data_IF_038743831080
#
_entry.id   IF_038743831080
#
_cell.length_a   1.000
_cell.length_b   1.000
_cell.length_c   1.000
_cell.angle_alpha   90.00
_cell.angle_beta   90.00
_cell.angle_gamma   90.00
#
_symmetry.space_group_name_H-M   'P 1'
#
loop_
_entity.id
_entity.type
_entity.pdbx_description
1 polymer ?
#
# COMPACT_ATOMS: atom_id res chain seq x y z
N UNK A 1 21.62 0.86 -3.92
CA UNK A 1 20.44 1.06 -3.78
C UNK A 1 20.17 0.25 -2.73
N UNK A 2 19.65 1.05 -1.66
CA UNK A 2 19.56 0.87 -0.19
C UNK A 2 18.65 -0.24 0.33
N UNK A 3 18.97 -1.76 0.91
CA UNK A 3 18.37 -2.62 0.61
C UNK A 3 17.27 -3.02 1.69
N UNK A 4 17.35 -2.52 2.78
CA UNK A 4 16.51 -1.89 4.24
C UNK A 4 15.03 -1.34 4.05
N UNK A 5 15.07 -1.02 2.60
CA UNK A 5 13.71 -0.16 2.04
C UNK A 5 13.03 -0.83 1.35
N UNK A 6 11.44 -0.69 1.84
CA UNK A 6 10.47 -0.96 0.88
C UNK A 6 10.56 -0.85 0.04
N UNK A 7 10.34 -1.72 -1.89
CA UNK A 7 10.44 -0.84 -3.12
C UNK A 7 9.42 -0.10 -2.66
N UNK A 8 8.46 -0.12 -2.75
CA UNK A 8 7.27 1.32 -2.13
C UNK A 8 7.86 2.29 -1.95
N UNK A 9 8.19 2.31 -1.10
CA UNK A 9 9.48 3.44 -0.41
C UNK A 9 10.65 4.33 -1.53
N UNK A 10 11.03 3.42 -1.64
CA UNK A 10 11.91 3.60 -3.21
C UNK A 10 11.49 4.23 -3.85
N UNK A 11 10.65 3.95 -4.79
CA UNK A 11 9.84 4.22 -5.62
C UNK A 11 8.87 5.41 -5.13
N UNK A 12 8.21 5.92 -4.74
CA UNK A 12 8.18 6.96 -3.93
C UNK A 12 9.04 8.16 -3.54
N UNK A 13 10.01 7.80 -2.77
CA UNK A 13 11.12 8.79 -2.79
C UNK A 13 12.07 8.90 -3.52
N UNK A 14 12.12 8.16 -4.74
CA UNK A 14 12.70 8.57 -6.19
C UNK A 14 11.60 9.64 -6.46
N UNK A 15 10.51 9.56 -6.95
CA UNK A 15 9.28 10.28 -7.58
C UNK A 15 9.59 11.99 -6.82
N UNK A 16 9.72 11.77 -5.46
CA UNK A 16 9.94 13.09 -4.73
C UNK A 16 11.32 13.41 -5.15
N UNK A 17 12.29 12.82 -5.03
CA UNK A 17 13.63 13.50 -5.24
C UNK A 17 13.46 13.98 -6.85
N UNK A 18 12.75 13.20 -7.91
CA UNK A 18 13.12 13.88 -9.20
C UNK A 18 11.74 15.06 -8.94
N UNK A 19 11.35 15.25 -8.20
CA UNK A 19 10.66 16.56 -8.34
C UNK A 19 10.84 17.92 -7.42
N UNK A 20 12.05 17.27 -6.96
CA UNK A 20 13.14 18.20 -6.31
C UNK A 20 14.24 18.75 -7.13
N UNK A 21 14.73 17.87 -7.87
CA UNK A 21 15.65 17.98 -9.11
C UNK A 21 15.12 19.06 -10.06
N UNK A 22 13.73 18.60 -10.69
CA UNK A 22 13.49 19.62 -11.66
C UNK A 22 12.75 20.97 -11.18
N UNK A 23 12.90 20.87 -9.84
CA UNK A 23 12.52 22.03 -8.84
C UNK A 23 13.92 23.03 -9.04
N UNK A 24 14.86 22.37 -8.57
CA UNK A 24 16.49 22.99 -8.65
C UNK A 24 16.94 23.06 -9.93
N UNK A 25 16.74 22.19 -10.92
CA UNK A 25 17.32 22.92 -12.28
C UNK A 25 16.38 24.25 -12.54
N UNK A 26 15.04 24.16 -12.70
CA UNK A 26 14.07 25.52 -13.26
C UNK A 26 14.49 26.87 -12.08
N UNK A 27 15.24 26.74 -11.52
CA UNK A 27 15.66 27.94 -10.81
C UNK A 27 17.29 28.21 -10.77
N UNK A 28 18.05 27.61 -11.07
CA UNK A 28 19.35 27.33 -11.40
C UNK A 28 20.23 27.27 -9.98
N UNK A 29 19.43 26.06 -9.45
CA UNK A 29 19.98 25.10 -7.84
C UNK A 29 21.22 24.41 -8.15
N UNK A 30 21.96 24.33 -7.68
CA UNK A 30 21.92 22.84 -7.27
C UNK A 30 21.29 21.92 -6.42
N UNK A 31 20.74 20.82 -6.73
CA UNK A 31 20.06 19.97 -6.01
C UNK A 31 20.92 19.06 -4.87
N UNK A 32 22.55 18.81 -5.52
CA UNK A 32 23.26 18.57 -4.37
C UNK A 32 24.34 19.00 -4.26
N UNK A 33 24.89 19.64 -3.18
CA UNK A 33 24.23 19.93 -1.85
C UNK A 33 22.93 20.87 -2.03
N UNK A 34 22.11 20.45 -1.31
CA UNK A 34 20.84 21.47 -1.03
C UNK A 34 21.24 22.53 0.15
N UNK A 35 21.32 23.78 0.09
CA UNK A 35 21.11 24.64 1.24
C UNK A 35 19.68 24.55 1.64
N UNK A 36 19.41 25.12 3.32
CA UNK A 36 18.42 24.95 3.84
C UNK A 36 17.52 25.81 3.21
N UNK A 37 17.85 26.60 3.03
CA UNK A 37 17.03 27.97 2.42
C UNK A 37 16.32 27.54 0.76
N UNK A 38 17.06 26.68 -0.08
CA UNK A 38 16.45 26.23 -0.69
C UNK A 38 14.93 25.11 -1.17
N UNK A 39 15.70 24.27 0.23
CA UNK A 39 14.79 23.22 0.71
C UNK A 39 13.76 24.04 0.97
N UNK A 40 13.60 25.29 2.07
CA UNK A 40 12.29 25.68 2.27
C UNK A 40 11.76 25.99 1.51
N UNK A 41 12.40 26.82 -0.03
CA UNK A 41 11.69 27.09 -0.38
C UNK A 41 10.87 26.24 -1.44
N UNK A 42 11.09 25.41 -1.64
CA UNK A 42 10.92 23.55 -2.00
C UNK A 42 9.78 23.60 -1.67
N UNK A 43 9.76 23.43 -0.28
CA UNK A 43 8.59 22.94 0.44
C UNK A 43 7.03 23.87 0.90
N UNK A 44 8.03 24.82 0.52
CA UNK A 44 6.53 26.01 0.54
C UNK A 44 5.72 26.23 -1.05
N UNK A 45 6.90 25.71 -1.99
CA UNK A 45 6.16 25.79 -3.43
C UNK A 45 5.21 24.38 -3.82
N UNK A 46 6.37 23.26 -3.67
CA UNK A 46 5.44 21.97 -3.18
C UNK A 46 4.54 21.62 -2.69
N UNK A 47 4.36 22.39 -1.27
CA UNK A 47 3.24 22.18 -0.93
C UNK A 47 1.90 22.29 -0.90
N UNK A 48 1.74 23.45 -1.63
CA UNK A 48 0.93 23.97 -2.19
C UNK A 48 -0.69 23.26 -2.22
N UNK A 49 -0.31 22.79 -3.51
CA UNK A 49 -1.38 21.71 -3.84
C UNK A 49 -1.12 20.29 -3.11
N UNK A 50 -0.60 20.14 -2.08
CA UNK A 50 -0.52 18.87 -1.62
C UNK A 50 -0.28 18.52 -0.11
N UNK A 51 -0.76 16.91 -0.19
CA UNK A 51 -0.84 17.26 1.89
C UNK A 51 0.50 17.02 2.76
N UNK A 52 0.22 17.99 3.46
CA UNK A 52 1.58 18.19 4.63
C UNK A 52 2.21 16.79 4.77
N UNK A 53 1.76 15.20 4.54
CA UNK A 53 1.84 14.46 4.54
C UNK A 53 3.35 13.95 3.45
N UNK A 54 2.78 14.50 2.40
CA UNK A 54 3.27 14.23 1.39
C UNK A 54 4.57 15.51 0.98
N UNK A 55 4.47 16.38 1.28
CA UNK A 55 5.54 17.44 1.11
C UNK A 55 6.60 16.77 2.24
N UNK A 56 6.14 16.52 3.56
CA UNK A 56 7.44 16.15 4.47
C UNK A 56 7.88 14.82 3.87
N UNK A 57 6.97 13.82 3.37
CA UNK A 57 8.36 12.46 2.61
C UNK A 57 8.89 13.67 1.50
N UNK A 58 8.30 14.30 1.00
CA UNK A 58 10.11 14.94 -0.06
C UNK A 58 11.13 15.41 0.80
N UNK A 59 10.79 16.26 1.59
CA UNK A 59 11.83 16.65 2.67
C UNK A 59 12.94 15.21 3.12
N UNK A 60 12.38 13.84 3.66
CA UNK A 60 12.98 13.07 3.82
C UNK A 60 13.60 12.18 2.75
N UNK A 61 13.09 12.31 1.64
CA UNK A 61 13.94 12.07 0.02
C UNK A 61 15.34 12.63 -0.15
N UNK A 62 15.22 14.31 0.05
CA UNK A 62 16.40 14.99 -0.03
C UNK A 62 17.37 14.78 1.28
N UNK A 63 17.24 14.50 2.36
CA UNK A 63 17.68 14.08 3.20
C UNK A 63 18.16 12.83 3.57
N UNK A 64 17.27 11.95 2.97
CA UNK A 64 18.13 10.72 2.35
C UNK A 64 19.23 10.47 1.75
N UNK A 65 18.92 11.45 0.11
CA UNK A 65 19.95 11.69 -0.62
C UNK A 65 21.20 12.38 -0.29
N UNK A 66 20.99 13.46 0.87
CA UNK A 66 22.31 13.68 1.08
C UNK A 66 22.88 12.76 2.19
N UNK A 67 22.73 12.21 3.14
CA UNK A 67 22.90 11.13 3.71
C UNK A 67 23.85 10.18 3.06
N UNK A 68 23.08 9.82 1.75
CA UNK A 68 23.72 8.40 1.21
C UNK A 68 25.03 8.85 0.18
N UNK A 69 24.54 10.27 0.12
CA UNK A 69 26.14 11.35 -0.75
C UNK A 69 27.32 11.73 0.36
N UNK A 70 27.18 11.73 1.75
CA UNK A 70 27.97 11.94 3.02
C UNK A 70 28.27 13.13 3.26
N UNK A 71 26.79 13.81 2.86
CA UNK A 71 26.76 14.78 2.92
C UNK A 71 25.58 15.63 4.15
N UNK A 72 25.81 16.80 4.88
CA UNK A 72 24.95 17.63 5.67
C UNK A 72 23.72 17.46 5.35
N UNK A 73 22.59 17.02 6.02
CA UNK A 73 21.80 17.03 6.26
C UNK A 73 20.77 17.93 6.24
N UNK A 74 19.87 18.42 5.18
CA UNK A 74 19.46 20.03 4.93
C UNK A 74 18.01 19.74 6.76
N UNK A 75 17.67 18.94 6.30
CA UNK A 75 16.34 18.71 6.96
C UNK A 75 16.63 18.57 8.36
N UNK A 76 17.52 18.65 9.26
CA UNK A 76 17.76 18.80 10.67
C UNK A 76 18.12 19.96 10.70
N UNK A 77 18.42 21.32 9.84
CA UNK A 77 18.38 22.64 10.43
C UNK A 77 16.92 22.99 10.88
N UNK A 78 17.02 24.35 11.41
CA UNK A 78 15.25 24.67 12.26
C UNK A 78 14.47 25.32 11.53
N UNK A 79 14.72 25.82 10.28
CA UNK A 79 14.25 26.71 9.15
C UNK A 79 13.42 25.35 8.75
N UNK A 80 14.13 24.60 8.40
CA UNK A 80 13.35 23.37 7.19
C UNK A 80 12.19 22.63 8.47
N UNK A 81 12.37 22.76 9.60
CA UNK A 81 11.80 21.47 10.86
C UNK A 81 10.73 23.15 10.72
N UNK A 82 11.04 24.34 10.90
CA UNK A 82 9.75 25.38 11.01
C UNK A 82 9.07 25.28 9.95
N UNK A 83 9.11 25.70 8.85
CA UNK A 83 8.23 25.00 7.81
C UNK A 83 7.31 24.00 7.75
N UNK A 84 7.66 22.90 7.50
CA UNK A 84 7.14 21.94 7.94
C UNK A 84 6.47 21.34 8.92
N UNK A 85 6.74 22.45 10.34
CA UNK A 85 5.66 22.94 11.06
C UNK A 85 4.39 24.00 10.47
N UNK A 86 4.74 24.80 9.92
CA UNK A 86 3.64 25.97 9.20
C UNK A 86 2.83 25.08 8.46
N UNK A 87 3.39 24.05 7.12
CA UNK A 87 2.80 23.28 6.40
C UNK A 87 1.92 22.67 7.43
N UNK A 88 2.00 21.72 8.59
CA UNK A 88 1.35 21.02 8.90
C UNK A 88 -0.08 21.87 9.99
N UNK A 89 0.50 22.68 10.36
CA UNK A 89 -0.83 23.65 11.13
C UNK A 89 -1.26 24.08 9.84
N UNK A 90 -1.32 24.62 9.03
CA UNK A 90 -1.99 24.94 8.02
C UNK A 90 -2.84 24.21 7.47
N UNK A 91 -2.18 23.24 7.16
CA UNK A 91 -3.12 21.97 6.35
C UNK A 91 -3.77 21.30 6.91
N UNK A 92 -3.55 20.86 8.59
CA UNK A 92 -3.89 19.98 9.05
C UNK A 92 -2.96 18.30 8.80
N UNK A 93 -2.96 17.36 9.78
CA UNK A 93 -2.51 16.50 9.14
C UNK A 93 -3.30 15.13 9.34
N UNK A 94 -4.71 15.26 9.86
CA UNK A 94 -5.85 14.15 10.15
C UNK A 94 -5.66 13.74 8.59
N UNK A 95 -5.68 12.31 8.33
CA UNK A 95 -6.18 11.51 7.46
C UNK A 95 -7.02 11.66 6.88
N UNK A 96 -7.50 11.61 5.74
CA UNK A 96 -9.04 11.79 5.43
C UNK A 96 -9.24 10.09 5.09
N UNK A 97 -10.19 9.63 6.41
CA UNK A 97 -10.61 8.33 6.83
C UNK A 97 -11.63 7.81 5.34
N UNK A 98 -11.77 6.56 4.86
CA UNK A 98 -12.44 6.16 4.20
C UNK A 98 -13.71 5.67 4.62
N UNK A 99 -14.81 6.24 4.34
CA UNK A 99 -15.63 4.93 4.73
C UNK A 99 -15.79 3.81 5.44
N UNK A 100 -16.15 3.41 6.79
CA UNK A 100 -16.12 1.58 6.58
C UNK A 100 -16.75 0.93 5.77
N UNK A 101 -15.95 -0.12 5.91
CA UNK A 101 -17.08 -1.04 3.96
C UNK A 101 -18.04 -2.12 5.70
N UNK A 102 -19.55 -1.78 5.71
CA UNK A 102 -20.00 -2.54 6.45
C UNK A 102 -20.89 -3.84 5.45
N UNK A 103 -20.97 -4.67 6.74
CA UNK A 103 -21.62 -6.14 6.27
C UNK A 103 -22.61 -6.22 5.18
N UNK A 104 -23.61 -5.26 4.86
CA UNK A 104 -24.75 -5.20 3.97
C UNK A 104 -24.12 -4.72 2.75
N UNK A 105 -22.86 -3.75 2.56
CA UNK A 105 -22.02 -3.39 1.41
C UNK A 105 -21.10 -4.33 1.18
N UNK A 106 -20.71 -5.06 1.40
CA UNK A 106 -19.74 -6.52 1.38
C UNK A 106 -20.60 -7.26 0.52
N UNK A 107 -21.93 -7.32 0.99
CA UNK A 107 -23.28 -8.57 0.73
C UNK A 107 -23.88 -8.18 -0.70
N UNK A 108 -23.66 -6.44 -0.93
CA UNK A 108 -24.03 -6.18 -1.96
C UNK A 108 -22.99 -6.13 -3.03
N UNK A 109 -22.11 -6.20 -2.57
CA UNK A 109 -20.93 -6.25 -3.68
C UNK A 109 -20.54 -7.77 -4.56
N UNK A 110 -20.71 -8.34 -3.07
CA UNK A 110 -20.21 -10.26 -3.45
C UNK A 110 -21.78 -10.37 -4.55
N UNK A 111 -22.53 -10.21 -4.10
CA UNK A 111 -23.62 -10.39 -4.97
C UNK A 111 -24.09 -9.51 -6.23
N UNK A 112 -23.20 -8.78 -6.24
CA UNK A 112 -22.92 -7.98 -7.83
C UNK A 112 -22.08 -8.43 -8.45
N UNK A 113 -21.30 -9.90 -8.02
CA UNK A 113 -20.02 -10.27 -8.97
C UNK A 113 -20.67 -11.16 -10.01
N UNK A 114 -20.55 -11.49 -11.40
CA UNK A 114 -20.91 -12.59 -11.97
C UNK A 114 -20.43 -14.04 -11.79
N UNK A 115 -20.87 -14.87 -11.65
CA UNK A 115 -20.35 -16.46 -11.95
C UNK A 115 -19.67 -17.06 -13.28
N UNK A 116 -19.07 -16.36 -13.99
CA UNK A 116 -17.53 -16.73 -14.80
C UNK A 116 -16.50 -16.71 -13.57
N UNK A 117 -15.51 -17.14 -13.79
CA UNK A 117 -14.10 -17.47 -13.47
C UNK A 117 -13.51 -16.15 -12.57
N UNK A 118 -13.87 -14.87 -13.51
CA UNK A 118 -13.34 -13.66 -13.02
C UNK A 118 -14.36 -13.07 -11.70
N UNK A 119 -15.41 -13.09 -12.23
CA UNK A 119 -16.74 -13.23 -10.83
C UNK A 119 -16.08 -13.49 -9.77
N UNK A 120 -16.46 -15.45 -9.59
CA UNK A 120 -15.97 -15.79 -9.25
C UNK A 120 -14.67 -15.40 -7.81
N UNK A 121 -13.71 -15.53 -8.79
CA UNK A 121 -12.66 -14.39 -8.16
C UNK A 121 -12.50 -13.93 -7.13
N UNK A 122 -13.56 -12.23 -7.68
CA UNK A 122 -13.75 -11.48 -7.16
C UNK A 122 -14.47 -11.70 -6.08
N UNK A 123 -15.25 -12.17 -5.90
CA UNK A 123 -16.14 -12.42 -4.98
C UNK A 123 -15.43 -13.07 -3.66
N UNK A 124 -14.28 -14.04 -4.07
CA UNK A 124 -13.72 -14.51 -3.13
C UNK A 124 -12.88 -13.39 -2.85
N UNK A 125 -11.86 -12.66 -3.55
CA UNK A 125 -11.33 -11.49 -3.12
C UNK A 125 -11.98 -10.40 -1.89
N UNK A 126 -13.22 -10.19 -2.26
CA UNK A 126 -14.35 -9.29 -1.34
C UNK A 126 -14.51 -9.56 -0.12
N UNK A 127 -14.67 -11.09 0.08
CA UNK A 127 -15.24 -12.09 1.19
C UNK A 127 -13.90 -12.34 1.84
N UNK A 128 -12.78 -12.76 1.57
CA UNK A 128 -11.79 -13.34 2.34
C UNK A 128 -10.95 -11.45 2.80
N UNK A 129 -10.82 -10.85 2.17
CA UNK A 129 -10.37 -9.29 2.41
C UNK A 129 -11.38 -8.56 3.54
N UNK A 130 -12.34 -8.72 3.53
CA UNK A 130 -13.08 -8.49 4.31
C UNK A 130 -13.20 -9.03 5.72
N UNK A 131 -13.17 -10.66 5.78
CA UNK A 131 -13.12 -11.10 7.08
C UNK A 131 -11.62 -11.13 7.27
N UNK A 132 -11.27 -11.58 6.93
CA UNK A 132 -9.54 -11.66 6.77
C UNK A 132 -8.99 -10.40 7.34
N UNK A 133 -9.50 -8.65 7.13
CA UNK A 133 -8.90 -7.50 7.55
C UNK A 133 -7.46 -7.32 6.44
N UNK A 134 -7.58 -8.19 5.77
CA UNK A 134 -6.11 -8.19 4.59
C UNK A 134 -5.43 -6.86 4.05
N UNK A 135 -4.53 -6.07 4.33
CA UNK A 135 -3.82 -5.46 3.05
C UNK A 135 -4.03 -5.85 1.98
N UNK A 136 -4.55 -4.74 0.92
CA UNK A 136 -4.79 -4.44 -0.73
C UNK A 136 -3.35 -5.81 -0.90
N UNK A 137 -1.63 -5.47 -0.62
CA UNK A 137 -1.04 -5.62 -0.88
C UNK A 137 -1.03 -7.07 -0.79
N UNK A 138 -0.95 -7.60 0.42
CA UNK A 138 -1.30 -8.81 0.69
C UNK A 138 -2.50 -10.07 0.29
N UNK A 139 -3.41 -9.29 -0.12
CA UNK A 139 -4.58 -9.57 -1.17
C UNK A 139 -4.10 -10.05 -2.31
N UNK A 140 -3.31 -8.72 -2.96
CA UNK A 140 -3.04 -9.35 -4.61
C UNK A 140 -1.34 -10.45 -4.48
N UNK A 141 -0.81 -10.70 -3.04
CA UNK A 141 -0.02 -10.95 -3.69
C UNK A 141 -0.21 -12.88 -3.37
N UNK A 142 -1.32 -13.30 -3.11
CA UNK A 142 -1.93 -14.40 -2.59
C UNK A 142 -1.90 -15.05 -3.88
N UNK A 143 -1.64 -16.30 -4.10
CA UNK A 143 -1.45 -17.55 -5.11
C UNK A 143 -2.36 -18.57 -4.78
N UNK A 144 -3.21 -19.22 -5.52
CA UNK A 144 -4.22 -20.40 -5.45
C UNK A 144 -3.82 -21.43 -4.24
N UNK A 145 -2.53 -21.59 -3.98
CA UNK A 145 -1.85 -22.67 -2.96
C UNK A 145 -1.55 -21.82 -1.39
N UNK A 146 -1.48 -20.48 -1.49
CA UNK A 146 -1.79 -20.05 0.05
C UNK A 146 -3.00 -19.98 0.91
N UNK A 147 -4.04 -20.69 0.24
CA UNK A 147 -5.52 -20.52 0.35
C UNK A 147 -6.10 -21.84 0.46
N UNK A 148 -5.75 -22.34 1.70
CA UNK A 148 -6.30 -24.04 2.02
C UNK A 148 -7.37 -24.08 2.77
N UNK A 149 -7.98 -24.69 2.21
CA UNK A 149 -10.05 -25.03 2.46
C UNK A 149 -9.81 -26.06 3.97
N UNK A 150 -9.81 -26.09 4.95
CA UNK A 150 -9.63 -27.06 6.17
C UNK A 150 -10.94 -27.64 6.67
N UNK A 151 -11.67 -28.28 7.33
CA UNK A 151 -12.86 -28.53 8.03
C UNK A 151 -13.11 -27.24 8.90
N UNK A 152 -12.17 -26.91 9.28
CA UNK A 152 -12.32 -25.50 10.64
C UNK A 152 -12.35 -24.47 9.85
N UNK A 153 -12.01 -24.41 8.71
CA UNK A 153 -12.05 -22.79 7.89
C UNK A 153 -10.97 -22.98 6.69
N UNK A 154 -10.92 -21.96 6.85
CA UNK A 154 -9.62 -21.38 5.78
C UNK A 154 -8.41 -20.92 6.01
N UNK A 155 -7.23 -21.48 5.88
CA UNK A 155 -6.02 -21.73 6.41
C UNK A 155 -5.47 -20.45 5.51
N UNK A 156 -5.19 -19.13 5.58
CA UNK A 156 -4.35 -18.50 4.36
C UNK A 156 -2.75 -18.05 5.08
N UNK A 157 -1.75 -18.15 4.19
CA UNK A 157 -0.65 -18.26 4.13
C UNK A 157 -0.03 -16.83 3.90
N UNK A 158 0.37 -15.87 4.42
CA UNK A 158 0.94 -14.85 4.63
C UNK A 158 2.37 -14.56 4.42
N UNK A 159 2.96 -14.84 3.13
CA UNK A 159 4.52 -15.40 2.74
C UNK A 159 5.15 -13.74 3.19
N UNK A 160 4.87 -12.41 3.16
CA UNK A 160 5.20 -11.19 3.36
C UNK A 160 3.88 -10.58 3.73
N UNK A 161 4.24 -9.32 5.12
CA UNK A 161 3.47 -8.27 5.17
C UNK A 161 4.15 -6.94 5.44
N UNK A 162 3.43 -6.10 5.36
CA UNK A 162 4.54 -4.43 5.86
C UNK A 162 5.07 -4.56 6.94
N UNK A 163 4.52 -5.45 7.92
CA UNK A 163 5.68 -5.43 9.34
C UNK A 163 6.27 -6.43 9.37
N UNK A 164 6.20 -7.70 8.26
CA UNK A 164 7.11 -8.56 8.08
C UNK A 164 8.10 -8.49 6.68
N UNK A 165 8.84 -7.63 6.56
CA UNK A 165 9.91 -7.72 5.68
C UNK A 165 10.63 -8.77 5.68
N UNK A 166 11.42 -9.18 6.72
CA UNK A 166 12.10 -10.50 6.50
C UNK A 166 11.39 -12.04 5.96
N UNK A 167 10.44 -11.47 5.68
CA UNK A 167 9.34 -12.31 4.86
C UNK A 167 9.36 -13.94 6.41
N UNK A 168 9.20 -14.46 6.93
CA UNK A 168 9.38 -15.27 7.95
C UNK A 168 7.92 -15.92 7.83
N UNK A 169 6.77 -15.16 7.41
CA UNK A 169 5.91 -15.45 6.85
C UNK A 169 4.87 -15.78 8.03
N UNK A 170 3.29 -15.55 7.90
CA UNK A 170 2.27 -16.18 8.99
C UNK A 170 0.78 -16.68 8.37
N UNK A 171 -0.15 -17.67 9.14
CA UNK A 171 -1.30 -17.96 9.09
C UNK A 171 -1.83 -17.47 9.48
N UNK A 172 -2.83 -17.01 9.28
CA UNK A 172 -4.57 -16.75 9.67
C UNK A 172 -5.86 -17.22 8.98
N UNK A 173 -6.55 -17.97 9.88
CA UNK A 173 -7.68 -19.11 9.78
C UNK A 173 -8.80 -17.79 9.54
N UNK A 174 -9.34 -18.34 9.05
CA UNK A 174 -11.28 -17.67 8.39
C UNK A 174 -11.85 -19.01 9.04
N UNK A 175 -12.98 -18.45 9.85
CA UNK A 175 -13.87 -19.29 9.91
C UNK A 175 -14.99 -19.81 8.99
N UNK A 176 -15.74 -20.83 8.88
CA UNK A 176 -17.02 -20.76 7.71
C UNK A 176 -18.12 -20.01 8.17
N UNK A 177 -18.52 -18.90 7.37
CA UNK A 177 -19.80 -18.02 8.00
C UNK A 177 -21.01 -19.14 7.67
N UNK A 178 -21.25 -19.50 8.87
CA UNK A 178 -22.56 -20.88 8.73
C UNK A 178 -23.85 -20.31 8.82
N UNK A 179 -24.33 -19.12 9.64
CA UNK A 179 -25.42 -18.43 9.30
C UNK A 179 -25.47 -17.61 7.88
N UNK A 180 -24.48 -17.25 7.27
CA UNK A 180 -24.81 -16.69 5.89
C UNK A 180 -23.54 -17.41 4.63
N UNK A 181 -23.98 -18.60 4.47
CA UNK A 181 -23.55 -19.58 3.37
C UNK A 181 -22.78 -19.11 2.12
N UNK A 182 -24.10 -18.07 1.38
CA UNK A 182 -23.94 -16.91 0.33
C UNK A 182 -22.62 -16.07 0.62
N UNK A 183 -22.12 -15.32 1.94
CA UNK A 183 -20.90 -14.82 2.59
C UNK A 183 -19.82 -15.30 2.51
N UNK A 184 -19.97 -16.76 2.63
CA UNK A 184 -18.93 -17.65 3.51
C UNK A 184 -17.74 -17.79 2.29
N UNK A 185 -16.37 -17.01 3.17
CA UNK A 185 -15.37 -16.66 1.87
C UNK A 185 -14.30 -18.18 1.96
N UNK A 186 -15.15 -19.46 2.42
CA UNK A 186 -14.42 -20.34 2.30
C UNK A 186 -14.84 -21.19 1.11
N UNK A 187 -16.06 -21.43 1.15
CA UNK A 187 -16.98 -21.67 -0.24
C UNK A 187 -16.78 -20.60 -1.38
N UNK A 188 -16.41 -19.34 -1.28
CA UNK A 188 -15.98 -18.48 -2.63
C UNK A 188 -15.10 -19.06 -2.91
N UNK A 189 -13.66 -19.26 -2.12
CA UNK A 189 -12.75 -19.66 -2.37
C UNK A 189 -12.50 -20.88 -2.87
N UNK A 190 -13.54 -21.79 -2.29
CA UNK A 190 -13.59 -23.17 -3.11
C UNK A 190 -14.37 -23.40 -4.69
N UNK A 191 -15.07 -22.46 -4.67
CA UNK A 191 -15.60 -22.16 -5.95
C UNK A 191 -14.83 -21.63 -7.26
N UNK A 192 -14.32 -20.64 -6.63
CA UNK A 192 -13.35 -19.95 -7.56
C UNK A 192 -11.96 -20.67 -7.78
N UNK A 193 -11.39 -21.73 -6.89
CA UNK A 193 -10.63 -22.95 -7.28
C UNK A 193 -10.90 -23.92 -7.97
N UNK A 194 -12.08 -24.47 -8.01
CA UNK A 194 -13.06 -25.39 -8.94
C UNK A 194 -12.92 -24.56 -10.18
N UNK A 195 -13.66 -23.83 -10.41
CA UNK A 195 -14.00 -23.11 -11.70
C UNK A 195 -11.93 -23.27 -12.63
N UNK A 196 -11.72 -22.50 -12.08
CA UNK A 196 -10.02 -22.24 -12.28
C UNK A 196 -9.54 -23.74 -12.73
N UNK A 197 -9.54 -24.69 -11.72
CA UNK A 197 -9.01 -25.63 -12.08
C UNK A 197 -9.70 -26.41 -13.53
N UNK A 198 -11.23 -26.43 -13.18
CA UNK A 198 -11.54 -27.07 -14.76
C UNK A 198 -11.33 -26.17 -16.03
N UNK A 199 -10.73 -24.88 -16.18
CA UNK A 199 -10.36 -24.16 -17.22
C UNK A 199 -8.90 -24.28 -17.19
N UNK A 200 -8.06 -25.23 -16.78
CA UNK A 200 -7.12 -25.35 -16.94
C UNK A 200 -7.16 -27.08 -17.49
N UNK A 201 -7.95 -27.94 -17.10
CA UNK A 201 -8.05 -29.08 -17.47
C UNK A 201 -8.27 -28.98 -18.85
N UNK A 202 -9.28 -27.93 -19.45
CA UNK A 202 -9.60 -27.90 -21.10
C UNK A 202 -8.70 -27.26 -21.64
N UNK A 203 -7.46 -26.35 -20.89
CA UNK A 203 -6.90 -25.92 -22.06
C UNK A 203 -5.36 -26.95 -22.54
N UNK A 204 -5.62 -28.23 -21.41
CA UNK A 204 -4.87 -29.26 -21.91
C UNK A 204 -5.01 -30.51 -22.49
N UNK A 205 -5.68 -29.96 -23.58
CA UNK A 205 -6.36 -31.45 -24.39
C UNK A 205 -6.68 -30.84 -25.83
#
# INVERSE_FOLDING_TARGET
MDASMAANTIRAYARDWRAWVAYAEAHGLDALPAPPAHVCAFLAAYGRDRKATTTQRAAMAIGKAHRLAGLANPIDHEHVRRTLAGLRRTKGVAPRQAAPLCTDEVEKLARATSDDLRGLRDRALVLVGYVGAFRRSELAAFNAEDLEARPEGLLVHIRRSKVDQEGRGRHKTIPYAVERPELCPVRAVRAWQQAAAGVVARTCR
#
